data_IF_834092916210
#
_entry.id   IF_834092916210
#
_cell.length_a   1.000
_cell.length_b   1.000
_cell.length_c   1.000
_cell.angle_alpha   90.00
_cell.angle_beta   90.00
_cell.angle_gamma   90.00
#
_symmetry.space_group_name_H-M   'P 1'
#
loop_
_entity.id
_entity.type
_entity.pdbx_description
1 polymer ?
#
# COMPACT_ATOMS: atom_id res chain seq x y z
N UNK A 1 9.38 3.04 -25.08
CA UNK A 1 8.67 1.82 -24.11
C UNK A 1 9.57 0.74 -23.99
N UNK A 2 10.56 0.33 -22.71
CA UNK A 2 11.31 -0.62 -22.97
C UNK A 2 10.41 -2.33 -22.63
N UNK A 3 11.10 -3.16 -23.58
CA UNK A 3 10.64 -4.48 -23.23
C UNK A 3 10.00 -4.72 -21.75
N UNK A 4 9.21 -5.60 -20.94
CA UNK A 4 8.79 -5.73 -19.95
C UNK A 4 9.13 -6.78 -19.01
N UNK A 5 10.64 -7.47 -19.90
CA UNK A 5 11.69 -8.00 -19.20
C UNK A 5 12.22 -7.12 -18.59
N UNK A 6 12.74 -6.23 -18.88
CA UNK A 6 13.87 -4.82 -18.96
C UNK A 6 13.19 -4.35 -17.04
N UNK A 7 12.10 -4.22 -17.89
CA UNK A 7 11.02 -3.67 -16.33
C UNK A 7 11.21 -4.36 -14.96
N UNK A 8 10.76 -6.06 -14.81
CA UNK A 8 10.58 -6.73 -14.61
C UNK A 8 12.55 -7.18 -13.59
N UNK A 9 13.42 -6.98 -14.13
CA UNK A 9 14.81 -6.78 -13.27
C UNK A 9 14.97 -5.57 -12.86
N UNK A 10 14.61 -4.37 -13.47
CA UNK A 10 14.84 -3.56 -12.65
C UNK A 10 13.71 -3.36 -11.33
N UNK A 11 12.69 -3.82 -11.52
CA UNK A 11 11.86 -4.00 -10.29
C UNK A 11 12.53 -4.35 -9.47
N UNK A 12 12.96 -5.98 -9.80
CA UNK A 12 13.60 -7.20 -9.12
C UNK A 12 14.82 -5.98 -7.88
N UNK A 13 15.69 -5.32 -8.74
CA UNK A 13 16.41 -4.74 -7.81
C UNK A 13 16.17 -3.77 -6.91
N UNK A 14 15.11 -3.06 -7.44
CA UNK A 14 14.33 -2.19 -6.80
C UNK A 14 13.57 -2.45 -5.59
N UNK A 15 12.96 -3.93 -5.50
CA UNK A 15 12.35 -4.51 -4.75
C UNK A 15 13.38 -5.11 -3.84
N UNK A 16 14.33 -5.64 -4.23
CA UNK A 16 15.78 -5.88 -2.78
C UNK A 16 15.74 -4.58 -2.29
N UNK A 17 16.17 -3.58 -2.90
CA UNK A 17 16.55 -2.02 -2.17
C UNK A 17 15.26 -1.62 -1.30
N UNK A 18 14.25 -2.07 -1.40
CA UNK A 18 12.99 -1.52 -0.58
C UNK A 18 13.02 -2.74 0.84
N UNK A 19 13.24 -3.72 0.63
CA UNK A 19 13.17 -5.13 1.85
C UNK A 19 14.31 -4.54 2.83
N UNK A 20 15.61 -4.82 2.05
CA UNK A 20 17.03 -3.65 2.44
C UNK A 20 16.52 -2.47 3.52
N UNK A 21 16.08 -1.69 3.24
CA UNK A 21 15.70 -0.63 3.90
C UNK A 21 14.91 -0.85 4.89
N UNK A 22 13.97 -1.83 4.96
CA UNK A 22 12.56 -1.49 6.04
C UNK A 22 13.47 -2.84 6.83
N UNK A 23 14.05 -3.57 6.23
CA UNK A 23 14.81 -4.31 7.63
C UNK A 23 15.78 -3.88 8.51
N UNK A 24 16.41 -3.17 7.59
CA UNK A 24 17.74 -2.24 8.37
C UNK A 24 16.86 -1.24 9.27
N UNK A 25 15.57 -0.40 8.63
CA UNK A 25 15.04 0.26 10.21
C UNK A 25 14.50 -0.32 11.46
N UNK A 26 14.02 -1.73 10.76
CA UNK A 26 13.45 -2.42 11.74
C UNK A 26 14.86 -2.45 12.89
N UNK A 27 15.59 -3.42 12.78
CA UNK A 27 16.91 -3.77 13.26
C UNK A 27 17.17 -2.50 13.71
N UNK A 28 17.72 -0.99 13.48
CA UNK A 28 17.48 -0.14 13.70
C UNK A 28 16.44 1.15 15.14
N UNK A 29 15.56 0.33 14.95
CA UNK A 29 14.56 0.91 15.59
C UNK A 29 14.93 -0.29 16.70
N UNK A 30 15.44 -1.39 16.68
CA UNK A 30 15.03 -2.68 17.78
C UNK A 30 16.67 -2.16 19.02
N UNK A 31 17.76 -1.57 17.98
CA UNK A 31 18.98 -1.14 18.62
C UNK A 31 18.28 -0.10 19.41
N UNK A 32 17.84 0.84 18.82
CA UNK A 32 17.47 2.00 19.75
C UNK A 32 16.61 1.85 20.94
N UNK A 33 15.72 1.02 20.68
CA UNK A 33 14.66 0.48 21.87
C UNK A 33 15.46 -0.13 23.31
N UNK A 34 16.56 -0.95 22.69
CA UNK A 34 17.65 -1.28 23.64
C UNK A 34 18.47 -0.33 24.34
N UNK A 35 18.52 0.75 23.74
CA UNK A 35 19.59 1.89 24.28
C UNK A 35 21.03 2.03 23.63
N UNK A 36 20.88 1.74 22.26
CA UNK A 36 22.17 2.05 21.28
C UNK A 36 22.47 3.36 21.40
N UNK A 37 21.04 4.32 21.54
CA UNK A 37 21.30 5.95 21.09
C UNK A 37 21.25 6.82 22.33
N UNK A 38 22.08 8.16 21.94
CA UNK A 38 22.40 9.23 22.99
C UNK A 38 22.15 9.33 24.52
N UNK A 39 20.37 8.41 24.03
CA UNK A 39 19.29 9.63 25.16
C UNK A 39 19.11 8.18 26.09
N UNK A 40 19.87 7.17 25.87
CA UNK A 40 19.25 5.65 26.52
C UNK A 40 18.14 5.16 25.80
N UNK A 41 18.03 3.79 26.66
CA UNK A 41 16.56 3.10 26.31
C UNK A 41 15.28 3.58 26.23
N UNK A 42 15.22 3.83 24.93
CA UNK A 42 13.39 4.90 24.61
C UNK A 42 12.70 3.46 24.90
N UNK A 43 13.13 2.02 25.17
CA UNK A 43 12.11 0.81 25.87
C UNK A 43 10.75 0.98 25.24
N UNK A 44 9.57 1.22 26.69
CA UNK A 44 8.60 1.67 26.87
C UNK A 44 8.01 2.78 26.84
N UNK A 45 8.94 4.07 27.29
CA UNK A 45 9.47 5.44 27.98
C UNK A 45 7.82 6.25 27.29
N UNK A 46 7.94 6.34 25.82
CA UNK A 46 6.61 7.04 25.42
C UNK A 46 5.01 6.54 25.66
N UNK A 47 5.05 5.01 25.65
CA UNK A 47 4.06 4.53 25.84
C UNK A 47 3.89 4.43 27.37
N UNK A 48 4.40 4.63 28.48
CA UNK A 48 4.51 4.61 29.68
C UNK A 48 3.97 6.26 29.76
N UNK A 49 4.97 7.44 29.02
CA UNK A 49 4.73 9.12 29.49
C UNK A 49 5.05 9.58 27.89
N UNK A 50 3.70 10.11 27.05
CA UNK A 50 2.28 10.72 27.48
C UNK A 50 1.55 9.52 27.82
N UNK A 51 1.85 7.97 27.27
CA UNK A 51 0.91 6.81 27.00
C UNK A 51 0.74 6.57 25.62
N UNK A 52 0.20 5.12 25.53
CA UNK A 52 0.46 4.33 24.34
C UNK A 52 -0.89 4.99 23.22
N UNK A 53 -2.19 5.35 23.75
CA UNK A 53 -2.67 6.01 23.11
C UNK A 53 -3.22 7.57 23.21
N UNK A 54 -3.36 8.57 22.24
CA UNK A 54 -3.53 9.90 22.29
C UNK A 54 -5.26 9.92 23.22
N UNK A 55 -5.41 11.72 23.49
CA UNK A 55 -6.92 11.96 24.14
C UNK A 55 -7.66 11.43 22.89
N UNK A 56 -7.66 11.07 21.49
CA UNK A 56 -8.73 10.74 20.69
C UNK A 56 -9.07 12.18 19.79
N UNK A 57 -9.29 12.45 18.22
CA UNK A 57 -9.27 13.37 17.68
C UNK A 57 -10.78 14.09 17.22
N UNK A 58 -11.79 12.76 17.82
CA UNK A 58 -13.24 13.50 17.30
C UNK A 58 -14.21 13.95 18.02
N UNK A 59 -14.38 13.64 19.62
CA UNK A 59 -15.15 13.83 20.14
C UNK A 59 -14.93 14.41 21.62
N UNK A 60 -15.50 14.84 22.64
CA UNK A 60 -15.22 15.44 23.68
C UNK A 60 -15.07 14.47 25.04
N UNK A 61 -15.71 13.23 24.98
CA UNK A 61 -15.28 12.24 26.18
C UNK A 61 -14.30 11.12 24.90
N UNK A 62 -13.09 10.96 26.29
CA UNK A 62 -12.20 10.57 25.71
C UNK A 62 -12.17 9.11 25.28
N UNK A 63 -13.34 8.54 26.00
CA UNK A 63 -13.10 6.79 25.41
C UNK A 63 -13.57 7.24 24.25
N UNK A 64 -15.18 7.60 23.55
CA UNK A 64 -15.45 8.01 22.58
C UNK A 64 -14.78 8.15 21.43
N UNK A 65 -13.46 9.00 21.74
CA UNK A 65 -12.60 9.74 20.92
C UNK A 65 -11.53 8.71 20.51
N UNK A 66 -10.88 8.02 21.27
CA UNK A 66 -10.13 7.05 21.19
C UNK A 66 -11.01 5.98 20.80
N UNK A 67 -12.28 5.61 20.34
CA UNK A 67 -12.79 4.55 19.68
C UNK A 67 -12.85 5.16 18.25
N UNK A 68 -13.37 6.27 18.01
CA UNK A 68 -13.15 7.15 17.07
C UNK A 68 -12.13 7.00 16.02
N UNK A 69 -10.92 7.35 17.30
CA UNK A 69 -10.06 7.21 16.56
C UNK A 69 -9.24 6.77 16.39
N UNK A 70 -9.88 5.01 16.56
CA UNK A 70 -9.50 4.13 16.48
C UNK A 70 -9.45 3.22 14.82
N UNK A 71 -11.01 3.52 14.63
CA UNK A 71 -11.83 3.09 13.64
C UNK A 71 -11.39 4.20 12.52
N UNK A 72 -11.10 5.53 12.86
CA UNK A 72 -10.06 6.41 12.03
C UNK A 72 -9.07 5.55 11.24
N UNK A 73 -7.99 4.88 12.30
CA UNK A 73 -6.82 4.07 11.57
C UNK A 73 -6.97 3.27 11.00
N UNK A 74 -8.22 2.43 11.35
CA UNK A 74 -8.58 1.21 10.36
C UNK A 74 -8.68 1.76 8.91
N UNK A 75 -9.61 2.50 8.94
CA UNK A 75 -9.48 3.38 7.28
C UNK A 75 -8.21 3.75 6.62
N UNK A 76 -7.34 4.02 7.13
CA UNK A 76 -6.13 4.18 6.65
C UNK A 76 -5.25 2.82 6.80
N UNK A 77 -5.31 1.94 7.67
CA UNK A 77 -4.65 0.69 7.41
C UNK A 77 -5.22 -0.23 5.85
N UNK A 78 -6.80 0.22 5.74
CA UNK A 78 -7.55 -0.24 4.71
C UNK A 78 -6.35 -0.09 3.23
N UNK A 79 -6.66 1.70 4.00
CA UNK A 79 -5.81 2.13 2.54
C UNK A 79 -4.47 2.04 1.85
N UNK A 80 -3.91 1.30 3.08
CA UNK A 80 -2.33 0.98 2.74
C UNK A 80 -2.23 -0.52 2.12
N UNK A 81 -3.21 -1.26 2.35
CA UNK A 81 -3.14 -2.74 1.72
C UNK A 81 -4.16 -2.55 0.29
N UNK A 82 -4.14 -1.61 -0.15
CA UNK A 82 -4.95 -1.51 -1.86
C UNK A 82 -3.71 -1.80 -2.45
N UNK A 83 -4.08 -2.10 -3.42
CA UNK A 83 -3.01 -3.17 -4.60
C UNK A 83 -2.74 -4.26 -3.97
N UNK A 84 -3.27 -4.52 -3.55
CA UNK A 84 -3.50 -6.51 -3.43
C UNK A 84 -3.77 -6.91 -4.48
N UNK A 85 -5.04 -6.98 -5.06
CA UNK A 85 -5.70 -6.68 -6.25
C UNK A 85 -4.57 -6.99 -6.98
N UNK A 86 -3.49 -6.02 -7.14
CA UNK A 86 -2.96 -6.57 -8.75
C UNK A 86 -2.42 -7.42 -8.76
N UNK A 87 -2.14 -8.93 -8.06
CA UNK A 87 -1.90 -10.33 -8.13
C UNK A 87 -2.71 -10.98 -8.78
N UNK A 88 -4.39 -10.67 -8.96
CA UNK A 88 -5.04 -10.66 -9.70
C UNK A 88 -4.85 -10.66 -11.26
N UNK A 89 -4.37 -8.94 -11.53
CA UNK A 89 -4.14 -8.62 -12.57
C UNK A 89 -2.76 -9.13 -13.60
N UNK A 90 -2.06 -9.51 -12.46
CA UNK A 90 -1.00 -10.02 -13.30
C UNK A 90 -0.58 -11.33 -13.20
N UNK A 91 -1.65 -12.19 -12.29
CA UNK A 91 -2.20 -13.60 -12.63
C UNK A 91 -2.23 -13.71 -14.32
N UNK A 92 -2.75 -13.59 -14.97
CA UNK A 92 -2.67 -13.56 -16.52
C UNK A 92 -1.30 -13.55 -17.36
N UNK A 93 -0.36 -13.08 -16.91
CA UNK A 93 1.14 -13.03 -17.21
C UNK A 93 1.96 -13.77 -16.89
N UNK A 94 1.39 -14.45 -15.42
CA UNK A 94 2.29 -15.29 -15.23
C UNK A 94 2.49 -16.74 -15.52
N UNK A 95 3.86 -17.11 -15.95
CA UNK A 95 4.19 -18.55 -16.34
C UNK A 95 3.32 -19.70 -15.58
N UNK A 96 3.39 -19.48 -14.33
CA UNK A 96 2.62 -20.78 -13.59
C UNK A 96 1.31 -20.36 -12.85
N UNK A 97 0.16 -19.68 -13.27
CA UNK A 97 -0.73 -18.74 -12.20
C UNK A 97 -0.85 -19.28 -10.77
N UNK A 98 -1.33 -21.09 -11.40
CA UNK A 98 -1.77 -22.21 -10.42
C UNK A 98 -0.57 -22.63 -9.28
N UNK A 99 0.68 -21.84 -9.41
CA UNK A 99 1.63 -21.93 -8.21
C UNK A 99 2.04 -20.88 -7.89
N UNK A 100 2.21 -19.96 -8.95
CA UNK A 100 2.68 -18.83 -8.18
C UNK A 100 1.83 -17.73 -7.78
N UNK A 101 0.76 -17.55 -7.54
CA UNK A 101 -0.88 -16.86 -6.83
C UNK A 101 -0.72 -17.15 -5.56
N UNK A 102 -0.97 -18.55 -5.33
CA UNK A 102 -1.16 -19.28 -3.96
C UNK A 102 0.35 -18.80 -3.25
N UNK A 103 1.81 -19.24 -3.57
CA UNK A 103 2.37 -19.05 -2.96
C UNK A 103 3.24 -17.01 -2.76
N UNK A 104 2.63 -16.45 -3.84
CA UNK A 104 2.53 -14.57 -3.74
C UNK A 104 1.74 -14.64 -2.20
N UNK A 105 0.31 -15.23 -2.33
CA UNK A 105 -0.76 -14.56 -1.37
C UNK A 105 -0.18 -15.07 0.33
N UNK A 106 0.67 -16.34 0.06
CA UNK A 106 1.67 -17.22 1.09
C UNK A 106 2.46 -16.03 1.97
N UNK A 107 2.93 -15.27 1.20
CA UNK A 107 3.87 -14.59 1.31
C UNK A 107 3.41 -12.87 1.76
N UNK A 108 2.22 -12.85 1.20
CA UNK A 108 1.89 -11.88 1.49
C UNK A 108 1.43 -11.19 2.89
N UNK A 109 0.80 -12.62 3.62
CA UNK A 109 0.59 -12.79 5.29
C UNK A 109 2.15 -12.56 6.32
N UNK A 110 3.23 -13.21 6.03
CA UNK A 110 4.16 -13.02 6.47
C UNK A 110 4.44 -11.67 5.98
N UNK A 111 4.45 -10.88 4.76
CA UNK A 111 5.08 -9.58 4.75
C UNK A 111 4.19 -8.83 5.88
N UNK A 112 2.74 -9.01 6.25
CA UNK A 112 2.01 -8.03 6.68
C UNK A 112 2.70 -8.04 8.66
N UNK A 113 2.28 -9.05 8.91
CA UNK A 113 2.84 -9.16 10.31
C UNK A 113 4.58 -8.76 10.78
N UNK A 114 5.31 -9.39 9.92
CA UNK A 114 6.62 -8.75 9.93
C UNK A 114 6.94 -7.58 9.63
N UNK A 115 6.71 -7.12 8.54
CA UNK A 115 7.11 -5.60 7.88
C UNK A 115 6.66 -4.56 8.64
N UNK A 116 5.43 -4.96 8.59
CA UNK A 116 4.05 -3.90 8.55
C UNK A 116 3.73 -3.45 10.30
N UNK A 117 3.32 -4.63 11.04
CA UNK A 117 2.89 -4.67 12.37
C UNK A 117 3.83 -4.38 13.22
N UNK A 118 5.04 -5.35 12.95
CA UNK A 118 6.69 -4.88 14.20
C UNK A 118 7.16 -3.66 13.70
N UNK A 119 7.13 -3.07 12.55
CA UNK A 119 7.70 -2.16 12.39
C UNK A 119 6.64 -0.58 12.73
N UNK A 120 5.45 -0.73 12.61
CA UNK A 120 4.30 0.14 13.36
C UNK A 120 4.56 -0.23 15.07
N UNK A 121 4.52 -1.03 15.35
CA UNK A 121 4.63 -1.32 16.84
C UNK A 121 6.40 -0.31 17.30
N UNK A 122 7.07 -0.82 16.62
CA UNK A 122 8.30 -0.10 17.19
C UNK A 122 8.82 1.24 16.65
N UNK A 123 8.31 1.81 15.53
CA UNK A 123 8.12 3.13 15.41
C UNK A 123 7.07 3.97 16.37
N UNK A 124 5.95 3.07 17.03
CA UNK A 124 5.11 3.74 17.94
C UNK A 124 5.88 3.98 19.66
N UNK A 125 7.18 2.74 19.72
CA UNK A 125 7.79 3.02 20.90
C UNK A 125 8.98 4.05 20.74
N UNK A 126 8.86 4.40 19.55
CA UNK A 126 10.21 5.84 19.44
C UNK A 126 9.50 6.67 18.88
N UNK A 127 8.72 6.85 18.62
CA UNK A 127 7.53 8.18 18.39
C UNK A 127 6.46 8.59 18.99
N UNK A 128 6.51 9.42 19.92
CA UNK A 128 5.00 9.84 20.99
C UNK A 128 3.72 10.44 20.14
N UNK A 129 2.84 9.75 20.51
CA UNK A 129 1.66 10.40 19.82
C UNK A 129 1.66 12.25 19.69
N UNK A 130 1.90 12.89 20.62
CA UNK A 130 2.08 14.19 20.91
C UNK A 130 3.15 14.79 20.07
N UNK A 131 4.26 14.45 19.47
CA UNK A 131 5.07 15.16 18.99
C UNK A 131 4.71 15.57 17.86
N UNK A 132 5.15 17.01 17.80
CA UNK A 132 4.80 18.46 16.95
C UNK A 132 4.59 18.11 15.83
N UNK A 133 6.37 17.29 15.34
CA UNK A 133 6.18 17.14 13.93
C UNK A 133 5.09 16.27 13.52
N UNK A 134 4.21 15.40 13.81
CA UNK A 134 3.17 15.03 13.22
C UNK A 134 2.20 15.91 13.05
N UNK A 135 2.43 17.24 13.00
CA UNK A 135 1.39 17.88 12.98
C UNK A 135 2.01 19.01 12.19
N UNK A 136 3.00 18.90 11.73
CA UNK A 136 4.09 20.15 11.07
C UNK A 136 3.67 20.20 9.68
N UNK A 137 3.35 21.65 9.07
CA UNK A 137 2.47 21.76 7.75
C UNK A 137 3.36 22.27 6.86
N UNK A 138 5.09 22.06 7.26
CA UNK A 138 5.87 22.15 5.52
C UNK A 138 5.97 21.05 4.85
N UNK A 139 5.90 19.98 5.03
CA UNK A 139 5.80 18.76 3.54
C UNK A 139 5.49 17.38 3.93
N UNK A 140 4.37 16.40 3.93
CA UNK A 140 4.04 15.82 3.74
C UNK A 140 5.32 14.37 3.76
N UNK A 141 6.52 14.34 3.76
CA UNK A 141 7.11 13.22 3.51
C UNK A 141 8.04 13.96 5.21
N UNK A 142 8.11 15.19 5.61
CA UNK A 142 8.58 15.22 7.13
C UNK A 142 7.57 14.69 8.01
N UNK A 143 6.35 14.33 7.55
CA UNK A 143 5.75 14.25 8.88
C UNK A 143 5.48 12.96 8.91
N UNK A 144 6.23 11.80 8.09
CA UNK A 144 6.27 10.87 8.13
C UNK A 144 7.01 10.05 9.68
N UNK A 145 6.13 9.30 10.66
CA UNK A 145 6.72 8.71 11.69
C UNK A 145 8.03 8.12 11.52
N UNK A 146 8.76 7.26 10.41
CA UNK A 146 9.67 6.38 9.72
C UNK A 146 10.91 7.97 10.47
N UNK A 147 10.67 9.00 9.59
CA UNK A 147 11.82 9.83 9.29
C UNK A 147 11.75 10.77 10.70
N UNK A 148 10.81 10.88 11.68
CA UNK A 148 10.43 11.39 13.10
C UNK A 148 11.03 10.64 13.78
N UNK A 149 11.18 9.10 13.94
CA UNK A 149 11.92 8.50 14.84
C UNK A 149 13.39 8.36 14.45
N UNK A 150 13.88 8.25 13.13
CA UNK A 150 15.02 8.73 12.89
C UNK A 150 16.10 9.75 13.72
N UNK A 151 14.82 10.53 13.12
CA UNK A 151 15.52 12.22 13.68
C UNK A 151 15.32 12.52 15.07
N UNK A 152 14.09 12.10 16.19
CA UNK A 152 14.57 11.68 17.42
C UNK A 152 15.69 11.05 18.10
N UNK A 153 15.89 9.94 17.50
CA UNK A 153 16.83 9.06 17.56
C UNK A 153 18.45 9.95 17.73
N UNK A 154 18.78 10.86 17.13
CA UNK A 154 19.85 12.03 17.16
C UNK A 154 20.68 11.28 16.44
N UNK A 155 20.36 10.49 15.39
CA UNK A 155 21.90 9.66 14.47
C UNK A 155 21.29 10.86 13.42
N UNK A 156 22.77 11.80 12.81
CA UNK A 156 22.69 12.29 11.76
C UNK A 156 22.75 11.77 10.44
N UNK A 157 22.22 12.11 9.55
CA UNK A 157 22.32 11.63 8.11
C UNK A 157 21.64 10.62 8.08
N UNK A 158 21.18 9.71 8.73
CA UNK A 158 20.19 8.65 8.30
C UNK A 158 18.85 8.95 8.03
N UNK A 159 18.38 9.86 8.31
CA UNK A 159 17.01 10.32 7.90
C UNK A 159 17.31 10.62 6.14
N UNK A 160 18.62 11.45 5.46
CA UNK A 160 18.53 11.69 4.07
C UNK A 160 18.71 10.29 3.67
N UNK A 161 19.25 9.22 4.05
CA UNK A 161 19.19 7.96 3.63
C UNK A 161 17.92 7.53 3.42
N UNK A 162 17.22 7.39 3.82
CA UNK A 162 15.79 6.90 4.40
C UNK A 162 14.86 7.66 3.77
N UNK A 163 15.40 8.52 3.92
CA UNK A 163 14.29 10.09 2.40
C UNK A 163 14.51 9.17 1.15
N UNK A 164 16.25 9.10 0.78
CA UNK A 164 16.29 8.77 -1.00
C UNK A 164 15.68 7.44 -1.05
N UNK A 165 16.03 5.76 -0.17
CA UNK A 165 15.17 5.37 0.39
C UNK A 165 13.75 5.09 -0.06
N UNK A 166 12.89 6.10 0.02
CA UNK A 166 11.39 6.54 0.32
C UNK A 166 11.15 7.03 -1.16
N UNK A 167 11.85 7.92 -1.92
CA UNK A 167 11.70 8.71 -3.02
C UNK A 167 11.71 7.34 -4.18
N UNK A 168 13.00 6.27 -4.27
CA UNK A 168 13.44 5.29 -5.24
C UNK A 168 11.88 4.22 -4.64
N UNK A 169 11.46 4.29 -3.72
CA UNK A 169 9.92 3.24 -3.31
C UNK A 169 8.90 3.99 -4.23
N UNK A 170 8.48 5.27 -4.48
CA UNK A 170 8.22 5.98 -4.44
C UNK A 170 7.74 5.73 -6.05
N UNK A 171 9.06 5.66 -6.61
CA UNK A 171 8.97 6.08 -8.36
C UNK A 171 8.78 4.80 -8.42
N UNK A 172 9.05 3.40 -8.35
CA UNK A 172 8.75 2.19 -7.96
C UNK A 172 7.31 1.62 -8.15
N UNK A 173 6.52 2.55 -7.56
CA UNK A 173 5.25 2.33 -7.04
C UNK A 173 4.58 3.34 -8.30
N UNK A 174 4.56 3.82 -8.36
CA UNK A 174 4.17 5.25 -9.78
C UNK A 174 4.39 4.57 -11.01
N UNK A 175 5.64 3.63 -11.45
CA UNK A 175 6.32 3.24 -12.42
C UNK A 175 4.93 1.47 -12.57
N UNK A 176 4.83 1.27 -11.69
CA UNK A 176 3.99 -0.31 -10.80
C UNK A 176 2.65 0.10 -11.77
N UNK A 177 2.11 1.34 -10.96
CA UNK A 177 0.45 1.79 -11.28
C UNK A 177 0.34 2.25 -12.99
N UNK A 178 1.25 3.00 -14.10
CA UNK A 178 1.49 3.32 -15.04
C UNK A 178 0.98 1.56 -15.65
N UNK A 179 1.61 0.92 -14.96
CA UNK A 179 2.00 -0.37 -15.80
C UNK A 179 0.58 -1.09 -15.58
N UNK A 180 0.39 -1.31 -14.45
CA UNK A 180 -1.52 -1.49 -14.30
C UNK A 180 -2.32 -1.08 -15.05
N UNK A 181 -2.41 0.58 -14.65
CA UNK A 181 -3.39 1.25 -15.28
C UNK A 181 -3.77 0.75 -16.81
N UNK A 182 -2.79 0.83 -17.54
CA UNK A 182 -2.49 0.23 -19.20
C UNK A 182 -2.82 -0.90 -19.49
N UNK A 183 -2.73 -2.26 -18.54
CA UNK A 183 -3.37 -3.80 -18.74
C UNK A 183 -5.00 -3.56 -18.23
N UNK A 184 -5.00 -2.40 -17.72
CA UNK A 184 -6.84 -2.81 -17.30
C UNK A 184 -7.31 -2.16 -18.25
N UNK A 185 -7.02 -1.14 -18.99
CA UNK A 185 -7.25 -0.21 -20.31
C UNK A 185 -7.20 -1.04 -21.36
N UNK A 186 -6.24 -1.85 -21.73
CA UNK A 186 -6.02 -2.94 -22.83
C UNK A 186 -7.25 -3.91 -22.46
N UNK A 187 -7.90 -4.25 -21.33
CA UNK A 187 -8.40 -5.49 -21.58
C UNK A 187 -9.93 -5.21 -21.71
N UNK A 188 -10.07 -3.54 -20.70
CA UNK A 188 -11.39 -3.19 -20.85
C UNK A 188 -11.84 -3.58 -22.44
N UNK A 189 -10.73 -2.42 -23.41
CA UNK A 189 -10.98 -2.46 -24.80
C UNK A 189 -11.14 -3.81 -25.53
N UNK A 190 -10.40 -4.77 -25.07
CA UNK A 190 -10.45 -6.19 -25.60
C UNK A 190 -12.00 -6.64 -25.57
N UNK A 191 -12.36 -6.60 -24.41
CA UNK A 191 -13.73 -6.57 -24.32
C UNK A 191 -15.02 -5.90 -24.77
N UNK A 192 -14.77 -4.65 -25.34
CA UNK A 192 -15.65 -3.78 -25.96
C UNK A 192 -16.19 -2.64 -25.07
N UNK A 193 -15.66 -2.86 -23.80
CA UNK A 193 -16.08 -1.78 -23.10
C UNK A 193 -15.31 -0.06 -23.11
N UNK A 194 -14.05 -0.78 -23.47
CA UNK A 194 -13.04 0.75 -24.09
C UNK A 194 -13.17 1.05 -25.27
N UNK A 195 -12.60 2.15 -25.58
CA UNK A 195 -12.45 2.63 -26.92
C UNK A 195 -11.14 1.82 -27.89
N UNK A 196 -11.98 1.28 -28.88
CA UNK A 196 -10.75 0.36 -30.02
C UNK A 196 -8.99 0.39 -29.92
N UNK A 197 -8.82 1.74 -30.22
CA UNK A 197 -7.55 2.00 -29.84
C UNK A 197 -6.87 1.91 -28.91
N UNK A 198 -7.34 1.19 -27.96
CA UNK A 198 -6.16 1.08 -26.40
C UNK A 198 -5.87 -0.37 -27.17
N UNK A 199 -6.42 -0.88 -27.81
CA UNK A 199 -6.16 -2.51 -28.09
C UNK A 199 -4.61 -2.45 -29.30
N UNK A 200 -4.38 -1.19 -29.55
CA UNK A 200 -2.69 -1.28 -30.09
C UNK A 200 -1.73 -1.54 -29.21
N UNK A 201 -0.77 -2.47 -29.49
CA UNK A 201 0.20 -2.91 -28.66
C UNK A 201 1.50 -2.78 -29.81
N UNK A 202 2.30 -2.59 -28.85
CA UNK A 202 4.18 -2.45 -29.97
C UNK A 202 4.15 -3.88 -29.96
N UNK A 203 5.45 -4.14 -31.53
CA UNK A 203 5.62 -5.60 -31.52
C UNK A 203 6.37 -6.07 -30.32
N UNK A 204 6.50 -5.84 -29.05
CA UNK A 204 6.93 -6.28 -27.98
C UNK A 204 5.57 -7.02 -27.08
N UNK A 205 4.32 -6.31 -27.50
CA UNK A 205 3.45 -6.36 -26.91
C UNK A 205 3.12 -5.54 -25.43
N UNK A 206 3.49 -4.68 -25.87
CA UNK A 206 3.25 -3.41 -24.90
C UNK A 206 1.83 -2.51 -25.46
N UNK A 207 0.86 -2.13 -24.46
CA UNK A 207 -0.39 -1.10 -24.77
C UNK A 207 0.07 -0.01 -24.74
N UNK A 208 1.09 0.99 -26.00
CA UNK A 208 1.43 2.05 -25.81
C UNK A 208 0.40 3.14 -25.70
N UNK A 209 -0.85 3.37 -26.11
CA UNK A 209 -1.80 4.34 -25.96
C UNK A 209 -2.16 4.20 -24.36
N UNK A 210 -2.40 3.29 -24.10
CA UNK A 210 -2.96 3.30 -22.95
C UNK A 210 -1.92 3.58 -21.95
N UNK A 211 -0.61 2.99 -21.96
CA UNK A 211 0.06 3.61 -21.18
C UNK A 211 1.01 4.99 -21.14
N UNK A 212 0.44 5.70 -22.14
CA UNK A 212 0.63 6.62 -22.76
C UNK A 212 -0.60 7.70 -21.57
N UNK A 213 -1.92 7.43 -21.99
CA UNK A 213 -2.91 7.98 -21.43
C UNK A 213 -2.89 7.93 -19.76
N UNK A 214 -2.39 6.80 -19.07
CA UNK A 214 -2.36 6.70 -18.06
C UNK A 214 -1.16 7.45 -17.46
N UNK A 215 -0.25 7.41 -17.95
CA UNK A 215 0.97 8.87 -17.76
C UNK A 215 0.35 10.20 -17.95
N UNK A 216 -0.29 10.33 -18.64
CA UNK A 216 -0.78 11.85 -18.60
C UNK A 216 -1.92 12.17 -17.41
N UNK A 217 -2.15 11.06 -16.64
CA UNK A 217 -3.10 11.31 -15.19
C UNK A 217 -1.85 11.85 -14.36
N UNK A 218 -0.83 11.05 -14.48
CA UNK A 218 0.49 11.43 -13.51
C UNK A 218 0.79 13.29 -13.50
N UNK A 219 0.73 13.90 -14.84
CA UNK A 219 0.95 15.54 -14.69
C UNK A 219 0.39 16.18 -13.39
N UNK A 220 -0.95 15.36 -13.13
CA UNK A 220 -1.96 16.23 -11.87
C UNK A 220 -0.97 16.18 -10.64
N UNK A 221 0.16 15.63 -10.50
CA UNK A 221 0.82 15.71 -9.56
C UNK A 221 1.86 17.44 -9.85
N UNK A 222 1.60 17.87 -10.81
CA UNK A 222 2.18 19.16 -11.06
C UNK A 222 0.67 20.51 -10.15
N UNK A 223 -0.55 20.03 -9.91
CA UNK A 223 -0.83 20.74 -9.25
C UNK A 223 -0.41 20.94 -7.63
N UNK A 224 0.72 19.98 -7.13
CA UNK A 224 1.58 20.44 -5.73
C UNK A 224 2.09 21.77 -5.71
N UNK A 225 2.42 22.13 -7.12
CA UNK A 225 3.41 23.49 -7.02
C UNK A 225 2.39 24.17 -6.87
N UNK A 226 1.45 24.32 -6.91
CA UNK A 226 0.40 25.77 -6.86
C UNK A 226 0.47 25.69 -5.04
N UNK A 227 -0.46 27.01 -5.02
CA UNK A 227 -0.44 27.76 -3.50
C UNK A 227 -0.71 27.61 -2.87
N UNK A 228 -1.83 26.00 -3.36
CA UNK A 228 -3.03 24.96 -2.64
C UNK A 228 -2.32 23.57 -2.51
N UNK A 229 -1.38 23.91 -2.87
CA UNK A 229 -0.58 22.03 -3.59
C UNK A 229 -0.97 20.90 -2.34
N UNK A 230 -0.72 21.27 -0.94
CA UNK A 230 -1.28 20.39 -0.19
C UNK A 230 -2.60 19.98 0.06
N UNK A 231 -3.70 21.08 -0.36
CA UNK A 231 -4.96 20.62 -0.40
C UNK A 231 -5.26 19.80 -1.88
N UNK A 232 -4.27 19.95 -2.95
CA UNK A 232 -4.88 19.42 -4.52
C UNK A 232 -4.43 17.86 -4.19
N UNK A 233 -3.41 17.85 -3.20
CA UNK A 233 -2.65 16.17 -2.84
C UNK A 233 -3.42 15.61 -2.17
N UNK A 234 -4.21 16.30 -0.81
CA UNK A 234 -5.25 15.31 -0.18
C UNK A 234 -6.34 14.69 -0.76
N UNK A 235 -6.77 16.23 -1.87
CA UNK A 235 -8.19 15.69 -2.83
C UNK A 235 -7.53 14.21 -3.45
N UNK A 236 -6.51 14.51 -4.02
CA UNK A 236 -6.11 12.89 -4.74
C UNK A 236 -5.96 11.88 -4.08
N UNK A 237 -5.78 11.94 -2.64
CA UNK A 237 -5.35 10.91 -1.75
C UNK A 237 -7.16 10.14 -1.82
N UNK A 238 -7.92 11.22 -1.56
CA UNK A 238 -9.03 11.02 -1.07
C UNK A 238 -9.69 10.04 -2.09
N UNK A 239 -9.63 10.67 -3.43
CA UNK A 239 -10.29 10.25 -4.70
C UNK A 239 -9.70 8.09 -4.55
N UNK A 240 -8.10 8.39 -4.43
CA UNK A 240 -7.74 7.12 -4.80
C UNK A 240 -8.25 6.44 -3.92
N UNK A 241 -8.23 6.75 -2.10
CA UNK A 241 -8.65 6.39 -1.73
C UNK A 241 -9.99 5.47 -1.68
N UNK A 242 -11.41 6.17 -2.32
CA UNK A 242 -12.15 5.81 -2.17
C UNK A 242 -12.54 4.93 -3.86
N UNK A 243 -11.75 5.26 -4.38
CA UNK A 243 -11.92 4.31 -6.04
C UNK A 243 -10.97 2.80 -5.59
N UNK A 244 -10.34 2.65 -4.20
CA UNK A 244 -9.77 1.71 -3.69
C UNK A 244 -10.94 0.70 -2.95
N UNK A 245 -11.71 1.34 -2.37
CA UNK A 245 -12.76 0.95 -1.64
C UNK A 245 -13.94 0.39 -2.70
N UNK A 246 -13.77 0.91 -3.71
CA UNK A 246 -15.29 0.77 -4.40
C UNK A 246 -15.07 -0.38 -5.64
N UNK A 247 -13.35 -0.65 -5.76
CA UNK A 247 -12.67 -1.43 -6.07
C UNK A 247 -13.10 -2.66 -6.11
N UNK A 248 -12.43 -3.32 -4.52
CA UNK A 248 -12.40 -4.39 -3.34
C UNK A 248 -14.43 -4.75 -3.01
N UNK A 249 -15.13 -3.58 -3.27
CA UNK A 249 -16.43 -3.58 -2.99
C UNK A 249 -16.72 -4.44 -4.15
N UNK A 250 -16.77 -4.07 -5.38
CA UNK A 250 -16.79 -4.63 -6.92
C UNK A 250 -16.44 -5.96 -6.95
N UNK A 251 -15.30 -6.53 -6.75
CA UNK A 251 -14.59 -7.56 -6.51
C UNK A 251 -15.24 -8.53 -5.61
N UNK A 252 -15.63 -8.43 -4.58
CA UNK A 252 -16.25 -8.77 -3.35
C UNK A 252 -17.80 -9.34 -4.59
N UNK A 253 -18.74 -8.50 -4.71
CA UNK A 253 -19.42 -8.62 -5.35
C UNK A 253 -20.08 -9.84 -6.03
N UNK A 254 -18.73 -9.62 -7.74
CA UNK A 254 -18.03 -10.41 -8.50
C UNK A 254 -18.06 -11.95 -8.04
N UNK A 255 -17.02 -11.63 -6.75
CA UNK A 255 -16.58 -12.98 -6.10
C UNK A 255 -18.31 -14.00 -5.91
N UNK A 256 -19.38 -12.85 -5.17
CA UNK A 256 -20.52 -13.75 -4.56
C UNK A 256 -20.93 -14.72 -5.80
N UNK A 257 -20.91 -13.69 -6.59
CA UNK A 257 -22.27 -13.92 -7.81
C UNK A 257 -21.19 -15.36 -8.54
N UNK A 258 -19.83 -15.42 -8.35
CA UNK A 258 -18.97 -16.46 -8.91
C UNK A 258 -19.08 -17.77 -8.28
N UNK A 259 -19.49 -17.47 -6.69
CA UNK A 259 -19.99 -19.04 -5.99
C UNK A 259 -20.91 -19.35 -6.35
N UNK A 260 -22.14 -18.28 -6.49
CA UNK A 260 -23.77 -18.44 -6.92
C UNK A 260 -23.68 -20.01 -8.14
N UNK A 261 -22.77 -19.11 -9.29
CA UNK A 261 -22.84 -19.48 -10.60
C UNK A 261 -21.74 -21.31 -10.41
N UNK A 262 -20.82 -21.37 -9.68
CA UNK A 262 -20.26 -22.80 -9.18
C UNK A 262 -21.80 -23.67 -8.27
N UNK A 263 -22.15 -22.84 -7.67
CA UNK A 263 -23.09 -24.15 -6.96
C UNK A 263 -24.26 -24.36 -8.02
N UNK A 264 -24.71 -23.04 -8.91
CA UNK A 264 -25.75 -23.70 -9.70
C UNK A 264 -25.04 -24.66 -11.15
N UNK A 265 -23.93 -24.52 -10.94
CA UNK A 265 -23.32 -25.64 -12.45
C UNK A 265 -22.83 -27.05 -11.44
N UNK A 266 -23.23 -26.79 -10.37
CA UNK A 266 -22.81 -28.33 -9.78
C UNK A 266 -21.39 -27.99 -9.67
N UNK A 267 -20.46 -27.52 -10.18
CA UNK A 267 -18.46 -27.35 -9.73
C UNK A 267 -18.39 -27.33 -8.15
N UNK A 268 -17.45 -28.22 -7.83
CA UNK A 268 -17.17 -27.94 -6.52
C UNK A 268 -16.01 -27.11 -6.43
N UNK A 269 -16.02 -26.25 -4.97
CA UNK A 269 -14.70 -25.61 -4.97
C UNK A 269 -13.70 -26.42 -4.73
N UNK A 270 -13.66 -27.39 -4.49
CA UNK A 270 -12.56 -28.03 -4.52
C UNK A 270 -11.98 -28.58 -5.50
N UNK A 271 -12.56 -28.29 -6.57
CA UNK A 271 -11.66 -28.25 -8.12
C UNK A 271 -10.84 -26.91 -8.47
N UNK A 272 -11.25 -25.63 -7.50
CA UNK A 272 -10.49 -24.59 -7.78
C UNK A 272 -8.73 -24.80 -7.23
N UNK A 273 -7.93 -24.15 -7.93
CA UNK A 273 -6.47 -24.11 -7.81
C UNK A 273 -6.54 -23.66 -6.66
N UNK A 274 -6.78 -22.56 -6.10
CA UNK A 274 -7.05 -21.97 -4.76
C UNK A 274 -7.98 -21.81 -4.16
N UNK A 275 -8.48 -22.05 -2.95
CA UNK A 275 -9.92 -21.96 -1.80
C UNK A 275 -9.53 -21.46 -0.63
N UNK A 276 -9.63 -20.10 -0.37
CA UNK A 276 -9.02 -19.10 0.72
C UNK A 276 -10.08 -19.71 1.75
N UNK A 277 -9.03 -19.85 2.79
CA UNK A 277 -9.71 -20.55 4.17
C UNK A 277 -11.09 -19.56 4.81
N UNK A 278 -12.09 -20.38 4.96
CA UNK A 278 -13.43 -19.66 5.85
C UNK A 278 -14.11 -18.64 4.95
N UNK A 279 -13.97 -18.82 3.22
CA UNK A 279 -14.84 -18.34 2.16
C UNK A 279 -16.10 -19.67 1.92
N UNK A 280 -17.26 -19.36 2.05
CA UNK A 280 -17.88 -17.89 1.39
C UNK A 280 -18.73 -17.46 2.87
N UNK A 281 -18.20 -17.60 3.89
CA UNK A 281 -18.63 -16.97 5.29
C UNK A 281 -18.21 -15.92 5.28
N UNK A 282 -17.26 -15.14 4.90
CA UNK A 282 -16.54 -13.72 5.20
C UNK A 282 -17.02 -12.97 3.68
N UNK A 283 -17.56 -13.38 3.11
CA UNK A 283 -18.06 -12.61 1.85
C UNK A 283 -19.65 -12.85 1.63
N UNK A 284 -20.69 -13.63 2.44
CA UNK A 284 -21.99 -13.52 2.57
C UNK A 284 -22.44 -11.99 3.40
N UNK A 285 -23.61 -11.57 2.70
CA UNK A 285 -24.21 -10.83 3.52
C UNK A 285 -24.91 -11.40 3.75
N UNK A 286 -25.90 -11.11 5.12
CA UNK A 286 -27.11 -12.01 5.18
C UNK A 286 -27.99 -11.44 4.40
N UNK A 287 -28.81 -12.22 3.83
CA UNK A 287 -30.09 -12.23 2.86
C UNK A 287 -31.02 -11.30 3.95
#
# INVERSE_FOLDING_TARGET
MFPVRYYGEIEFWIAFIKVLSITGFIIFCICMVCGAGPYGPFGFRYWKNPGSWGPGIISSNKNEARFLGWVSSLINAAFTYQGTELVGVTAGEASNPRKTVPNAIKKVIFRILIFYILCLFLVGLLVPYNDPKLTSVTTYVSKSPFIIAIQNSGIPFLDSIFNGAILITIVSAGNSNVYVGSRILYGLAKNGSAPKFFKNTTKTGVPYIAVLTTSMFGSLAYLELSISGGTAFEWLLNIVSIAGFFVWLLISVAHIRFMQVLKYRGISRDDLPYKAKLMPWLADFPD
#
